data_IF_262679737300
#
_entry.id   IF_262679737300
#
_cell.length_a   1.000
_cell.length_b   1.000
_cell.length_c   1.000
_cell.angle_alpha   90.00
_cell.angle_beta   90.00
_cell.angle_gamma   90.00
#
_symmetry.space_group_name_H-M   'P 1'
#
loop_
_entity.id
_entity.type
_entity.pdbx_description
1 polymer ?
#
# COMPACT_ATOMS: atom_id res chain seq x y z
N UNK A 1 57.32 -29.43 -42.32
CA UNK A 1 57.94 -29.15 -41.04
C UNK A 1 57.20 -27.80 -40.90
N UNK A 2 55.49 -28.02 -40.23
CA UNK A 2 55.50 -26.60 -39.60
C UNK A 2 54.25 -26.94 -38.56
N UNK A 3 54.29 -26.29 -37.55
CA UNK A 3 53.58 -26.85 -36.15
C UNK A 3 52.28 -27.05 -36.43
N UNK A 4 51.80 -27.93 -35.38
CA UNK A 4 50.43 -27.60 -35.04
C UNK A 4 50.09 -26.59 -34.19
N UNK A 5 49.11 -25.37 -34.23
CA UNK A 5 48.68 -24.55 -32.98
C UNK A 5 47.47 -25.43 -32.96
N UNK A 6 48.21 -25.71 -31.11
CA UNK A 6 47.07 -26.08 -30.24
C UNK A 6 45.82 -25.19 -29.71
N UNK A 7 44.52 -25.94 -29.82
CA UNK A 7 43.43 -25.13 -28.86
C UNK A 7 43.42 -25.11 -27.27
N UNK A 8 43.37 -23.54 -27.33
CA UNK A 8 42.63 -23.68 -25.78
C UNK A 8 41.16 -23.92 -26.10
N UNK A 9 40.49 -24.46 -25.33
CA UNK A 9 38.80 -24.62 -24.83
C UNK A 9 38.55 -23.48 -24.28
N UNK A 10 37.53 -22.60 -25.10
CA UNK A 10 37.02 -21.66 -24.35
C UNK A 10 36.19 -21.49 -22.83
N UNK A 11 36.83 -20.33 -22.52
CA UNK A 11 36.24 -19.79 -21.28
C UNK A 11 35.01 -19.60 -21.18
N UNK A 12 34.55 -20.55 -19.81
CA UNK A 12 33.02 -20.11 -19.20
C UNK A 12 33.08 -19.59 -18.44
N UNK A 13 32.69 -18.20 -19.56
CA UNK A 13 31.76 -17.02 -18.51
C UNK A 13 30.46 -17.03 -19.56
N UNK A 14 29.50 -17.96 -18.75
CA UNK A 14 27.93 -18.18 -19.36
C UNK A 14 27.33 -17.89 -18.25
N UNK A 15 26.65 -16.60 -18.31
CA UNK A 15 25.19 -16.21 -17.35
C UNK A 15 25.15 -16.21 -16.29
N UNK A 16 25.30 -15.25 -15.31
CA UNK A 16 24.76 -14.86 -14.03
C UNK A 16 23.25 -14.81 -14.37
N UNK A 17 22.75 -15.74 -13.77
CA UNK A 17 21.55 -16.36 -13.52
C UNK A 17 21.08 -15.11 -12.16
N UNK A 18 20.77 -14.16 -13.37
CA UNK A 18 19.27 -13.05 -12.60
C UNK A 18 18.29 -13.51 -11.96
N UNK A 19 18.39 -14.50 -10.89
CA UNK A 19 17.29 -14.90 -10.62
C UNK A 19 15.98 -14.09 -9.72
N UNK A 20 15.27 -13.09 -10.42
CA UNK A 20 14.43 -12.51 -9.68
C UNK A 20 14.25 -12.58 -8.78
N UNK A 21 14.98 -11.88 -7.58
CA UNK A 21 14.05 -11.98 -6.33
C UNK A 21 12.78 -11.60 -6.36
N UNK A 22 11.99 -12.73 -6.16
CA UNK A 22 10.37 -12.70 -6.32
C UNK A 22 10.31 -12.44 -4.75
N UNK A 23 10.06 -11.37 -4.28
CA UNK A 23 9.64 -11.43 -2.70
C UNK A 23 8.40 -12.03 -2.61
N UNK A 24 8.93 -12.90 -2.55
CA UNK A 24 7.75 -14.44 -1.52
C UNK A 24 7.55 -13.83 -0.26
N UNK A 25 6.01 -12.73 -0.22
CA UNK A 25 5.45 -12.86 0.55
C UNK A 25 5.13 -14.60 0.91
N UNK A 26 5.44 -14.25 2.19
CA UNK A 26 4.57 -15.89 2.57
C UNK A 26 2.90 -15.42 2.24
N UNK A 27 2.26 -15.97 1.92
CA UNK A 27 0.80 -16.22 1.93
C UNK A 27 0.36 -16.92 3.67
N UNK A 28 0.19 -15.99 4.81
CA UNK A 28 -0.74 -16.53 5.52
C UNK A 28 -1.61 -17.55 5.17
N UNK A 29 -1.83 -18.33 5.13
CA UNK A 29 -2.95 -19.23 5.03
C UNK A 29 -4.11 -19.06 5.61
N UNK A 30 -5.12 -19.28 5.33
CA UNK A 30 -6.35 -19.22 6.32
C UNK A 30 -6.05 -19.90 7.46
N UNK A 31 -5.42 -20.02 8.51
CA UNK A 31 -5.37 -20.50 9.61
C UNK A 31 -4.78 -19.51 10.62
N UNK A 32 -3.94 -18.36 9.93
CA UNK A 32 -4.03 -17.23 10.63
C UNK A 32 -5.12 -16.12 11.33
N UNK A 33 -6.38 -16.46 10.18
CA UNK A 33 -7.81 -15.83 10.35
C UNK A 33 -8.51 -16.55 11.30
N UNK A 34 -7.90 -17.83 11.39
CA UNK A 34 -8.75 -18.72 12.62
C UNK A 34 -8.35 -18.24 14.05
N UNK A 35 -7.13 -18.29 14.05
CA UNK A 35 -6.72 -18.08 15.24
C UNK A 35 -6.86 -16.16 15.59
N UNK A 36 -7.05 -15.46 14.51
CA UNK A 36 -7.61 -14.08 14.90
C UNK A 36 -9.12 -14.34 15.20
N UNK A 37 -9.75 -14.95 14.69
CA UNK A 37 -11.67 -15.17 15.08
C UNK A 37 -11.62 -16.02 16.62
N UNK A 38 -10.53 -16.89 16.53
CA UNK A 38 -10.58 -17.32 17.99
C UNK A 38 -10.26 -16.69 19.42
N UNK A 39 -9.21 -15.64 18.85
CA UNK A 39 -8.60 -14.82 19.55
C UNK A 39 -9.77 -13.82 20.21
N UNK A 40 -10.38 -13.44 19.06
CA UNK A 40 -11.17 -12.15 19.47
C UNK A 40 -12.67 -12.99 19.91
N UNK A 41 -13.29 -14.25 19.46
CA UNK A 41 -14.48 -14.80 20.34
C UNK A 41 -13.75 -15.02 21.78
N UNK A 42 -12.67 -15.48 22.19
CA UNK A 42 -12.12 -15.30 23.46
C UNK A 42 -12.43 -14.36 24.53
N UNK A 43 -11.56 -13.19 23.41
CA UNK A 43 -11.84 -11.86 23.90
C UNK A 43 -13.33 -11.59 24.67
N UNK A 44 -14.14 -11.53 23.61
CA UNK A 44 -15.68 -11.24 23.74
C UNK A 44 -16.14 -12.22 25.15
N UNK A 45 -15.59 -13.19 25.17
CA UNK A 45 -16.00 -13.70 26.78
C UNK A 45 -15.37 -13.58 27.73
N UNK A 46 -13.98 -13.83 27.96
CA UNK A 46 -13.46 -12.78 29.18
C UNK A 46 -13.75 -11.27 29.09
N UNK A 47 -13.40 -10.66 28.77
CA UNK A 47 -13.43 -9.19 28.45
C UNK A 47 -14.60 -8.63 27.54
N UNK A 48 -16.18 -8.61 27.88
CA UNK A 48 -17.25 -7.87 26.89
C UNK A 48 -17.34 -6.54 26.89
N UNK A 49 -15.68 -5.62 27.64
CA UNK A 49 -16.38 -3.93 27.52
C UNK A 49 -15.33 -4.20 26.54
N UNK A 50 -14.12 -4.75 26.75
CA UNK A 50 -13.29 -4.25 25.67
C UNK A 50 -13.42 -4.85 24.62
N UNK A 51 -14.07 -5.77 24.19
CA UNK A 51 -14.82 -6.06 22.65
C UNK A 51 -15.69 -5.49 22.41
N UNK A 52 -16.68 -4.44 22.71
CA UNK A 52 -17.27 -3.83 23.19
C UNK A 52 -17.02 -2.75 21.71
N UNK A 53 -16.03 -2.26 22.84
CA UNK A 53 -14.85 -0.97 22.78
C UNK A 53 -14.31 -1.10 20.81
N UNK A 54 -13.96 -2.16 21.22
CA UNK A 54 -12.85 -2.46 19.44
C UNK A 54 -13.83 -2.04 18.69
N UNK A 55 -15.37 -2.85 18.70
CA UNK A 55 -16.07 -2.84 17.35
C UNK A 55 -17.16 -1.36 17.61
N UNK A 56 -17.38 -0.84 18.50
CA UNK A 56 -18.06 0.58 18.46
C UNK A 56 -16.93 1.40 17.57
N UNK A 57 -15.36 1.25 19.00
CA UNK A 57 -14.29 2.33 17.92
C UNK A 57 -13.84 2.32 16.81
N UNK A 58 -13.66 0.69 16.16
CA UNK A 58 -13.36 0.45 14.65
C UNK A 58 -14.87 0.03 13.73
N UNK A 59 -15.46 0.80 13.84
CA UNK A 59 -17.01 0.73 13.50
C UNK A 59 -16.11 1.51 11.85
N UNK A 60 -15.62 2.38 11.70
CA UNK A 60 -15.50 2.93 10.02
C UNK A 60 -14.59 2.05 9.40
N UNK A 61 -13.94 0.91 9.92
CA UNK A 61 -13.06 0.41 9.47
C UNK A 61 -13.72 -0.91 9.02
N UNK A 62 -14.72 -1.04 10.15
CA UNK A 62 -15.77 -2.25 9.80
C UNK A 62 -17.05 -1.84 8.57
N UNK A 63 -17.33 -0.70 8.60
CA UNK A 63 -17.99 0.01 7.29
C UNK A 63 -16.76 -0.45 5.75
N UNK A 64 -15.62 -0.06 6.04
CA UNK A 64 -14.61 -0.13 4.76
C UNK A 64 -15.05 -1.96 4.14
N UNK A 65 -14.35 -2.37 5.89
CA UNK A 65 -14.50 -4.17 5.30
C UNK A 65 -15.65 -4.73 4.60
N UNK A 66 -16.82 -3.85 5.09
CA UNK A 66 -17.88 -4.79 4.77
C UNK A 66 -18.35 -3.86 3.35
N UNK A 67 -18.42 -3.09 2.88
CA UNK A 67 -18.94 -2.12 1.80
C UNK A 67 -17.42 -1.82 0.63
N UNK A 68 -16.39 -1.81 0.69
CA UNK A 68 -15.64 -1.59 0.12
C UNK A 68 -15.10 -2.75 -1.12
N UNK A 69 -15.45 -2.70 -2.43
CA UNK A 69 -15.30 -3.24 -3.40
C UNK A 69 -14.21 -3.12 -4.32
N UNK A 70 -13.28 -2.26 -4.62
CA UNK A 70 -12.12 -2.35 -5.09
C UNK A 70 -11.53 -2.92 -4.91
N UNK A 71 -10.73 -3.05 -6.47
CA UNK A 71 -9.49 -3.85 -6.36
C UNK A 71 -8.16 -3.53 -5.69
N UNK A 72 -8.26 -2.39 -4.69
CA UNK A 72 -6.99 -1.55 -4.03
C UNK A 72 -7.94 -2.00 -2.39
N UNK A 73 -9.02 -2.60 -2.46
CA UNK A 73 -9.41 -2.54 -0.94
C UNK A 73 -8.35 -3.12 0.08
N UNK A 74 -7.33 -3.81 -0.30
CA UNK A 74 -6.58 -4.36 0.83
C UNK A 74 -5.56 -3.80 1.38
N UNK A 75 -5.01 -2.50 0.45
CA UNK A 75 -4.28 -0.94 0.85
C UNK A 75 -5.31 -0.33 1.55
N UNK A 76 -6.09 -0.26 1.19
CA UNK A 76 -7.29 1.02 1.90
C UNK A 76 -7.62 0.64 3.26
N UNK A 77 -7.97 -0.61 3.23
CA UNK A 77 -8.39 -1.69 4.97
C UNK A 77 -7.28 -1.64 5.96
N UNK A 78 -6.08 -1.89 5.25
CA UNK A 78 -4.85 -1.57 5.70
C UNK A 78 -4.74 -0.67 6.69
N UNK A 79 -4.30 0.82 5.87
CA UNK A 79 -4.25 1.91 5.97
C UNK A 79 -5.27 2.25 7.23
N UNK A 80 -6.53 1.82 6.67
CA UNK A 80 -7.92 2.45 7.36
C UNK A 80 -7.69 2.10 9.06
N UNK A 81 -7.44 0.67 8.91
CA UNK A 81 -7.31 -0.36 10.23
C UNK A 81 -6.33 0.30 11.35
N UNK A 82 -4.91 0.42 10.48
CA UNK A 82 -4.19 0.94 11.13
C UNK A 82 -4.07 2.13 12.40
N UNK A 83 -4.97 2.77 11.28
CA UNK A 83 -5.16 4.33 11.94
C UNK A 83 -5.85 4.73 12.55
N UNK A 84 -7.46 3.70 12.26
CA UNK A 84 -8.34 3.76 13.34
C UNK A 84 -7.93 2.88 14.93
N UNK A 85 -7.15 1.85 14.51
CA UNK A 85 -7.60 0.99 15.52
C UNK A 85 -6.18 1.71 16.91
N UNK A 86 -5.23 2.61 16.19
CA UNK A 86 -4.02 3.49 17.06
C UNK A 86 -4.85 4.55 17.91
N UNK A 87 -6.10 5.13 17.57
CA UNK A 87 -6.82 5.92 17.81
C UNK A 87 -8.21 5.15 18.92
N UNK A 88 -8.20 4.50 18.78
CA UNK A 88 -8.79 3.15 19.74
C UNK A 88 -7.62 2.67 21.41
N UNK A 89 -6.43 2.49 20.94
CA UNK A 89 -5.32 2.29 21.74
C UNK A 89 -5.19 3.00 23.03
N UNK A 90 -5.20 4.30 22.98
CA UNK A 90 -5.20 4.92 24.48
C UNK A 90 -6.35 4.24 25.39
N UNK A 91 -7.60 4.33 24.50
CA UNK A 91 -8.76 4.31 25.27
C UNK A 91 -8.90 2.06 25.84
N UNK A 92 -8.29 1.80 25.06
CA UNK A 92 -8.08 0.67 25.26
C UNK A 92 -6.62 -0.20 26.82
N UNK A 93 -5.98 0.71 26.49
CA UNK A 93 -5.22 0.84 27.38
C UNK A 93 -5.47 1.22 28.90
N UNK A 94 -6.26 2.57 28.86
CA UNK A 94 -6.94 3.03 30.03
C UNK A 94 -8.17 1.78 30.22
N UNK A 95 -8.89 0.98 29.71
CA UNK A 95 -9.59 -0.22 30.52
C UNK A 95 -9.06 -1.27 30.59
N UNK A 96 -7.76 -1.71 30.28
CA UNK A 96 -7.10 -2.79 30.53
C UNK A 96 -6.17 -2.21 31.81
N UNK A 97 -5.67 -1.45 31.92
CA UNK A 97 -4.96 -1.07 33.27
C UNK A 97 -6.20 -0.75 34.54
N UNK A 98 -7.14 0.01 34.42
CA UNK A 98 -8.49 0.59 35.63
C UNK A 98 -9.42 -1.01 35.68
N UNK A 99 -9.41 -2.14 34.47
CA UNK A 99 -10.07 -3.64 34.88
C UNK A 99 -11.40 -2.77 33.68
N UNK A 100 -11.63 -3.84 32.88
CA UNK A 100 -12.55 -3.86 31.76
C UNK A 100 -14.22 -3.85 32.91
N UNK A 101 -14.86 -2.82 32.70
CA UNK A 101 -16.39 -2.08 33.06
C UNK A 101 -16.59 -1.89 32.20
N UNK A 102 -18.82 -2.33 32.24
CA UNK A 102 -18.87 -1.44 31.82
C UNK A 102 -19.50 -0.08 31.56
N UNK A 103 -19.03 0.51 33.18
CA UNK A 103 -19.55 1.79 33.65
C UNK A 103 -18.31 2.58 32.65
N UNK A 104 -17.11 2.33 32.99
CA UNK A 104 -16.04 2.73 31.64
C UNK A 104 -15.78 2.90 30.95
N UNK A 105 -16.62 1.93 30.14
CA UNK A 105 -16.90 1.94 28.67
C UNK A 105 -18.34 2.85 28.33
N UNK A 106 -19.11 2.80 29.24
CA UNK A 106 -20.10 4.15 29.03
C UNK A 106 -19.50 5.81 29.08
N UNK A 107 -18.54 5.73 30.15
CA UNK A 107 -17.82 7.09 30.20
C UNK A 107 -17.14 7.43 29.22
N UNK A 108 -16.14 6.61 28.44
CA UNK A 108 -15.43 6.46 27.04
C UNK A 108 -16.10 6.85 25.68
N UNK A 109 -17.39 6.62 25.79
CA UNK A 109 -18.95 6.36 25.06
C UNK A 109 -19.30 7.56 24.96
N UNK A 110 -19.55 8.11 26.26
CA UNK A 110 -19.86 9.46 25.90
C UNK A 110 -18.95 10.95 26.15
N UNK A 111 -17.62 10.69 26.77
CA UNK A 111 -17.04 11.67 26.43
C UNK A 111 -17.00 11.94 24.74
N UNK A 112 -16.90 13.21 24.64
CA UNK A 112 -16.38 14.34 23.02
C UNK A 112 -15.16 13.79 22.58
N UNK A 113 -14.08 13.71 23.74
CA UNK A 113 -12.74 13.46 23.18
C UNK A 113 -12.45 12.70 23.15
N UNK A 114 -12.86 11.71 23.48
CA UNK A 114 -12.27 10.00 23.16
C UNK A 114 -13.08 10.00 21.63
N UNK A 115 -14.29 10.33 21.30
CA UNK A 115 -14.81 10.41 19.56
C UNK A 115 -14.40 11.21 18.88
N UNK A 116 -13.53 12.51 19.31
CA UNK A 116 -12.19 13.19 17.88
C UNK A 116 -11.22 12.82 17.89
N UNK A 117 -10.79 11.60 19.18
CA UNK A 117 -9.17 10.87 18.97
C UNK A 117 -9.77 9.61 18.32
N UNK A 118 -11.09 8.91 18.37
CA UNK A 118 -11.08 7.40 17.65
C UNK A 118 -11.37 7.93 16.25
N UNK A 119 -12.12 8.64 15.72
CA UNK A 119 -12.90 9.12 14.49
C UNK A 119 -11.78 9.93 13.66
N UNK A 120 -10.87 10.88 14.39
CA UNK A 120 -9.92 11.62 13.86
C UNK A 120 -8.51 10.76 13.32
N UNK A 121 -8.19 10.08 14.21
CA UNK A 121 -7.43 8.84 13.57
C UNK A 121 -7.91 8.50 12.69
N UNK A 122 -9.46 7.45 12.35
CA UNK A 122 -9.64 7.30 11.62
C UNK A 122 -9.74 8.01 9.95
N UNK A 123 -10.03 9.17 10.25
CA UNK A 123 -10.20 10.43 9.17
C UNK A 123 -9.04 10.70 8.82
N UNK A 124 -7.83 10.68 9.71
CA UNK A 124 -6.51 10.88 9.01
C UNK A 124 -5.96 9.59 8.24
N UNK A 125 -6.01 8.23 8.46
CA UNK A 125 -6.22 7.21 7.38
C UNK A 125 -7.03 7.43 6.07
N UNK A 126 -7.84 8.17 6.16
CA UNK A 126 -8.67 7.99 5.12
C UNK A 126 -8.10 9.01 4.13
N UNK A 127 -7.85 10.02 5.09
CA UNK A 127 -6.89 11.85 4.02
C UNK A 127 -5.76 11.35 3.72
N UNK A 128 -5.01 10.37 4.05
CA UNK A 128 -3.91 9.65 3.82
C UNK A 128 -4.03 8.93 2.23
N UNK A 129 -5.25 8.22 2.21
CA UNK A 129 -5.53 7.82 1.00
C UNK A 129 -5.90 8.89 -0.09
N UNK A 130 -6.19 9.69 -0.10
CA UNK A 130 -6.93 10.78 -0.85
C UNK A 130 -5.50 11.70 -1.11
N UNK A 131 -4.70 11.98 -0.72
CA UNK A 131 -3.44 12.72 -0.36
C UNK A 131 -2.18 12.08 -1.10
N UNK A 132 -2.07 11.06 -0.94
CA UNK A 132 -0.76 10.16 -1.50
C UNK A 132 -0.73 9.63 -3.29
N UNK A 133 -1.99 9.57 -3.47
CA UNK A 133 -2.58 9.54 -4.83
C UNK A 133 -2.23 11.48 -5.57
N UNK A 134 -2.27 12.36 -4.88
CA UNK A 134 -1.80 13.50 -5.61
C UNK A 134 -0.57 13.95 -5.63
N UNK A 135 -0.10 13.62 -4.07
CA UNK A 135 1.37 13.34 -4.65
C UNK A 135 1.65 12.42 -5.40
N UNK A 136 1.77 11.63 -5.71
CA UNK A 136 2.37 10.53 -6.43
C UNK A 136 1.98 11.18 -8.13
N UNK A 137 1.10 11.47 -8.62
CA UNK A 137 0.25 12.24 -9.50
C UNK A 137 1.48 13.85 -9.89
N UNK A 138 1.88 14.25 -9.13
CA UNK A 138 2.52 15.32 -8.80
C UNK A 138 4.01 15.10 -9.80
N UNK A 139 4.40 14.46 -9.00
CA UNK A 139 5.76 13.65 -8.78
C UNK A 139 6.41 13.08 -10.63
N UNK A 140 5.34 12.26 -10.85
CA UNK A 140 4.71 11.36 -12.10
C UNK A 140 5.17 12.84 -13.14
N UNK A 141 4.45 13.60 -12.51
CA UNK A 141 3.94 14.88 -14.33
C UNK A 141 5.04 15.43 -13.98
N UNK A 142 6.10 16.10 -13.50
CA UNK A 142 7.54 16.25 -13.15
C UNK A 142 8.44 15.22 -13.61
N UNK A 143 8.84 14.03 -13.12
CA UNK A 143 9.14 13.22 -14.07
C UNK A 143 8.99 13.10 -15.65
N UNK A 144 7.87 12.98 -16.02
CA UNK A 144 7.59 12.79 -16.80
C UNK A 144 8.23 14.00 -18.61
N UNK A 145 8.08 15.72 -17.51
CA UNK A 145 8.68 16.48 -18.34
C UNK A 145 9.59 15.96 -18.71
N UNK A 146 11.02 16.00 -17.84
CA UNK A 146 12.16 15.87 -17.92
C UNK A 146 12.47 14.36 -19.13
N UNK A 147 11.77 13.34 -19.04
CA UNK A 147 11.65 12.66 -20.30
C UNK A 147 11.30 13.01 -21.77
N UNK A 148 9.81 13.88 -22.30
CA UNK A 148 9.33 14.80 -22.84
C UNK A 148 10.70 15.66 -23.47
N UNK A 149 10.67 16.55 -22.71
CA UNK A 149 12.47 17.22 -23.01
C UNK A 149 13.13 16.62 -23.67
N UNK A 150 13.67 15.43 -23.44
CA UNK A 150 15.15 14.57 -23.84
C UNK A 150 14.63 14.20 -25.13
N UNK A 151 13.11 13.65 -24.87
CA UNK A 151 12.88 12.91 -26.63
C UNK A 151 12.86 14.52 -27.56
N UNK A 152 11.95 15.55 -27.10
CA UNK A 152 12.28 16.09 -27.77
C UNK A 152 13.34 16.66 -28.72
N UNK A 153 14.75 16.55 -27.52
CA UNK A 153 16.47 17.04 -28.31
C UNK A 153 16.76 16.23 -29.52
N UNK A 154 16.43 14.69 -28.97
CA UNK A 154 16.46 13.93 -29.73
C UNK A 154 16.16 13.76 -30.68
N UNK A 155 14.62 14.27 -30.77
CA UNK A 155 13.83 14.52 -32.25
C UNK A 155 14.61 15.51 -32.98
N UNK A 156 15.36 16.75 -32.37
CA UNK A 156 15.53 17.93 -33.21
C UNK A 156 17.03 17.39 -33.62
N UNK A 157 17.81 16.58 -32.89
CA UNK A 157 19.36 16.51 -33.15
C UNK A 157 18.92 14.98 -34.50
N UNK A 158 17.87 14.61 -34.56
CA UNK A 158 17.89 13.59 -35.67
C UNK A 158 17.06 14.57 -36.94
N UNK A 159 16.39 14.99 -37.19
CA UNK A 159 16.04 15.81 -37.79
C UNK A 159 17.05 17.06 -38.44
N UNK A 160 17.79 17.48 -37.94
CA UNK A 160 19.09 17.78 -38.17
C UNK A 160 20.18 17.08 -38.76
N UNK A 161 20.32 15.76 -38.37
CA UNK A 161 21.20 15.11 -39.03
C UNK A 161 20.61 14.34 -40.04
N UNK A 162 19.25 14.00 -40.22
CA UNK A 162 18.74 13.48 -41.70
C UNK A 162 17.47 13.99 -42.33
N UNK A 163 17.30 15.41 -42.09
CA UNK A 163 16.49 15.83 -42.62
C UNK A 163 15.24 15.80 -42.06
N UNK A 164 13.98 16.84 -43.06
CA UNK A 164 12.55 16.73 -41.83
C UNK A 164 11.89 15.63 -42.62
N UNK A 165 12.13 14.79 -43.20
CA UNK A 165 11.86 13.71 -43.70
C UNK A 165 11.71 12.70 -43.25
N UNK A 166 12.52 12.34 -41.88
CA UNK A 166 11.68 11.42 -40.41
C UNK A 166 10.91 12.20 -39.41
N UNK A 167 10.27 13.19 -39.43
CA UNK A 167 9.91 13.72 -38.63
C UNK A 167 7.75 13.10 -39.13
N UNK A 168 7.79 12.63 -40.61
CA UNK A 168 6.40 12.56 -41.12
C UNK A 168 6.08 10.91 -40.67
N UNK A 169 6.60 10.49 -40.51
CA UNK A 169 6.38 8.56 -40.20
C UNK A 169 5.22 8.53 -38.79
N UNK A 170 5.44 9.16 -38.34
CA UNK A 170 4.39 9.50 -36.76
C UNK A 170 2.99 10.63 -36.85
N UNK A 171 2.99 10.78 -37.86
CA UNK A 171 1.18 11.18 -37.73
C UNK A 171 0.52 10.31 -38.22
N UNK A 172 0.48 9.34 -37.11
CA UNK A 172 -0.72 8.30 -37.16
C UNK A 172 -1.71 9.28 -36.73
N UNK A 173 -2.88 9.66 -36.94
CA UNK A 173 -3.45 10.14 -36.39
C UNK A 173 -4.99 9.06 -35.30
N UNK A 174 -4.92 10.21 -33.97
CA UNK A 174 -5.16 9.40 -32.66
C UNK A 174 -6.76 8.64 -33.38
N UNK A 175 -6.96 7.44 -33.38
CA UNK A 175 -8.30 6.70 -33.73
C UNK A 175 -9.62 7.45 -32.83
N UNK A 176 -10.52 7.60 -32.95
CA UNK A 176 -11.42 8.10 -32.35
C UNK A 176 -12.14 7.74 -31.31
#
# INVERSE_FOLDING_TARGET
>A
MAKKPTSPKKTKTGAKKASARGAGGKRYGGGGRLIAYMAFAGMLFTAPPIAALLIIGLLPTLVLLLADVTPERGIRLNAMFAFNLSGVLPYLVKMWEAGPSFVLLMEILTDLMAWTVMLGAAGAGAALLWVCPVITAGIQHYLNQGHAERLGEQRTAMIREWGEGVSSLEERPADP
#
